data_IF_294637282133
#
_entry.id   IF_294637282133
#
_cell.length_a   1.000
_cell.length_b   1.000
_cell.length_c   1.000
_cell.angle_alpha   90.00
_cell.angle_beta   90.00
_cell.angle_gamma   90.00
#
_symmetry.space_group_name_H-M   'P 1'
#
loop_
_entity.id
_entity.type
_entity.pdbx_description
1 polymer ?
#
# COMPACT_ATOMS: atom_id res chain seq x y z
N UNK A 1 -12.01 1.87 29.59
CA UNK A 1 -11.87 1.27 28.21
C UNK A 1 -11.59 2.81 27.36
N UNK A 2 -10.30 2.85 26.88
CA UNK A 2 -9.86 3.99 26.39
C UNK A 2 -10.23 4.26 25.26
N UNK A 3 -11.51 5.24 24.53
CA UNK A 3 -12.22 5.30 23.24
C UNK A 3 -10.87 5.45 22.35
N UNK A 4 -10.83 4.92 21.25
CA UNK A 4 -9.20 5.03 20.45
C UNK A 4 -10.29 5.86 19.56
N UNK A 5 -9.37 7.33 19.95
CA UNK A 5 -9.78 8.49 19.03
C UNK A 5 -8.99 8.33 17.30
N UNK A 6 -10.12 7.97 17.07
CA UNK A 6 -10.25 7.50 15.47
C UNK A 6 -10.46 9.15 14.75
N UNK A 7 -8.92 9.26 14.91
CA UNK A 7 -8.52 10.63 14.33
C UNK A 7 -9.26 11.19 13.33
N UNK A 8 -9.62 12.08 12.79
CA UNK A 8 -10.27 12.38 11.29
C UNK A 8 -9.02 11.98 10.04
N UNK A 9 -9.81 10.99 9.19
CA UNK A 9 -8.21 10.78 8.32
C UNK A 9 -7.78 12.35 7.40
N UNK A 10 -6.54 12.85 7.31
CA UNK A 10 -6.30 13.44 6.03
C UNK A 10 -5.76 12.99 5.39
N UNK A 11 -6.47 13.07 4.18
CA UNK A 11 -5.64 12.69 2.43
C UNK A 11 -4.16 13.60 2.23
N UNK A 12 -4.10 14.77 2.85
CA UNK A 12 -3.08 14.95 2.09
C UNK A 12 -1.90 15.12 3.08
N UNK A 13 -2.08 14.65 4.21
CA UNK A 13 -0.93 13.76 5.21
C UNK A 13 -0.45 12.80 5.03
N UNK A 14 -1.58 11.81 4.75
CA UNK A 14 -1.45 10.31 4.58
C UNK A 14 -0.66 9.99 3.63
N UNK A 15 0.11 9.23 3.49
CA UNK A 15 1.13 8.72 2.49
C UNK A 15 0.15 7.93 1.71
N UNK A 16 -0.68 6.85 2.20
CA UNK A 16 -1.21 6.07 1.08
C UNK A 16 -2.20 7.28 -0.06
N UNK A 17 -2.97 8.40 0.58
CA UNK A 17 -3.84 8.71 -0.51
C UNK A 17 -3.07 9.63 -1.41
N UNK A 18 -1.57 10.45 -1.13
CA UNK A 18 -0.79 10.73 -1.53
C UNK A 18 -0.21 9.78 -2.90
N UNK A 19 0.06 8.73 -2.69
CA UNK A 19 0.39 7.95 -3.16
C UNK A 19 -0.84 7.19 -4.32
N UNK A 20 -1.80 6.95 -3.39
CA UNK A 20 -2.97 6.86 -4.65
C UNK A 20 -3.40 7.86 -5.40
N UNK A 21 -3.23 9.11 -4.86
CA UNK A 21 -3.34 10.45 -5.85
C UNK A 21 -2.73 10.49 -7.36
N UNK A 22 -1.50 10.37 -7.26
CA UNK A 22 -0.70 9.68 -9.27
C UNK A 22 -0.91 8.30 -9.32
N UNK A 23 -1.46 8.46 -10.80
CA UNK A 23 -2.07 7.72 -11.26
C UNK A 23 -1.02 6.70 -11.36
N UNK A 24 -0.07 6.73 -12.22
CA UNK A 24 1.20 5.74 -11.76
C UNK A 24 1.37 5.17 -11.16
N UNK A 25 1.42 5.66 -9.90
CA UNK A 25 1.71 4.66 -8.45
C UNK A 25 0.44 4.23 -8.29
N UNK A 26 -0.80 4.22 -7.94
CA UNK A 26 -2.26 3.85 -8.17
C UNK A 26 -2.03 2.64 -8.94
N UNK A 27 -1.48 2.52 -10.11
CA UNK A 27 -1.93 1.74 -10.80
C UNK A 27 -0.67 0.56 -10.50
N UNK A 28 0.49 0.83 -10.05
CA UNK A 28 1.65 -0.02 -9.84
C UNK A 28 1.15 -0.48 -8.42
N UNK A 29 0.54 0.06 -7.62
CA UNK A 29 0.06 -0.70 -6.16
C UNK A 29 -1.21 -1.72 -6.73
N UNK A 30 -1.84 -1.63 -7.42
CA UNK A 30 -3.23 -2.15 -7.88
C UNK A 30 -2.63 -3.59 -8.41
N UNK A 31 -1.48 -3.27 -9.15
CA UNK A 31 -0.53 -4.23 -9.91
C UNK A 31 0.33 -5.24 -8.94
N UNK A 32 0.40 -4.32 -7.87
CA UNK A 32 1.58 -5.62 -6.53
C UNK A 32 -0.01 -6.52 -6.16
N UNK A 33 -0.83 -6.06 -5.72
CA UNK A 33 -1.93 -6.37 -5.06
C UNK A 33 -2.15 -7.94 -6.01
N UNK A 34 -2.73 -7.32 -7.08
CA UNK A 34 -3.07 -8.46 -7.86
C UNK A 34 -2.01 -9.59 -8.04
N UNK A 35 -0.80 -9.09 -8.12
CA UNK A 35 0.73 -10.02 -8.19
C UNK A 35 0.53 -11.11 -6.52
N UNK A 36 -0.01 -10.21 -5.37
CA UNK A 36 0.34 -10.62 -4.38
C UNK A 36 -0.80 -11.55 -3.69
N UNK A 37 -1.78 -11.14 -4.45
CA UNK A 37 -3.64 -12.09 -4.23
C UNK A 37 -3.11 -13.46 -5.02
N UNK A 38 -2.43 -13.40 -5.64
CA UNK A 38 -2.65 -14.84 -6.75
C UNK A 38 -1.21 -15.35 -6.59
N UNK A 39 -0.13 -15.05 -5.76
CA UNK A 39 0.66 -15.80 -4.95
C UNK A 39 1.23 -14.78 -3.69
N UNK A 40 0.54 -15.30 -2.68
CA UNK A 40 0.67 -14.25 -1.28
C UNK A 40 2.14 -14.38 -0.84
N UNK A 41 3.29 -15.54 -1.31
CA UNK A 41 4.36 -14.64 -1.00
C UNK A 41 5.03 -15.57 -2.10
N UNK A 42 5.11 -14.28 -3.06
CA UNK A 42 6.73 -14.26 -4.09
C UNK A 42 8.01 -14.58 -3.34
N UNK A 43 8.44 -16.05 -3.62
CA UNK A 43 9.70 -16.27 -3.29
C UNK A 43 10.55 -14.71 -3.72
N UNK A 44 11.39 -13.64 -3.00
CA UNK A 44 12.05 -12.88 -3.76
C UNK A 44 12.97 -14.11 -3.70
N UNK A 45 13.34 -14.27 -5.22
CA UNK A 45 14.61 -14.79 -5.63
C UNK A 45 15.89 -14.19 -5.27
N UNK A 46 16.44 -14.71 -4.12
CA UNK A 46 17.11 -13.97 -3.40
C UNK A 46 18.27 -12.63 -4.10
N UNK A 47 18.42 -11.24 -3.16
CA UNK A 47 19.05 -10.56 -2.88
C UNK A 47 20.41 -11.39 -2.88
N UNK A 48 21.21 -11.34 -4.32
CA UNK A 48 22.61 -11.70 -4.63
C UNK A 48 23.65 -10.24 -4.30
N UNK A 49 23.68 -10.64 -3.25
CA UNK A 49 25.06 -9.43 -3.11
C UNK A 49 25.93 -10.09 -3.18
#
# INVERSE_FOLDING_TARGET
MADQHTQPHNPRTCQLCGVLRHPAQAKAGRDLTAHLEKSPFPQQKGGRR
#
